data_IF_795865720533
#
_entry.id   IF_795865720533
#
_cell.length_a   1.000
_cell.length_b   1.000
_cell.length_c   1.000
_cell.angle_alpha   90.00
_cell.angle_beta   90.00
_cell.angle_gamma   90.00
#
_symmetry.space_group_name_H-M   'P 1'
#
loop_
_entity.id
_entity.type
_entity.pdbx_description
1 polymer ?
#
# COMPACT_ATOMS: atom_id res chain seq x y z
N UNK A 1 0.80 -4.40 -51.04
CA UNK A 1 0.89 -5.60 -49.93
C UNK A 1 -0.32 -4.83 -48.76
N UNK A 2 -1.72 -5.59 -48.63
CA UNK A 2 -2.25 -4.96 -47.41
C UNK A 2 -2.25 -5.40 -46.63
N UNK A 3 -2.42 -4.23 -45.63
CA UNK A 3 -2.69 -4.67 -44.32
C UNK A 3 -2.68 -5.56 -43.03
N UNK A 4 -2.00 -5.06 -41.87
CA UNK A 4 -2.66 -5.18 -40.46
C UNK A 4 -2.74 -4.23 -39.61
N UNK A 5 -3.56 -3.27 -39.61
CA UNK A 5 -3.28 -2.08 -38.47
C UNK A 5 -4.44 -3.33 -37.14
N UNK A 6 -4.07 -2.95 -36.67
CA UNK A 6 -4.74 -3.82 -34.87
C UNK A 6 -5.57 -3.24 -34.38
N UNK A 7 -6.57 -3.20 -34.87
CA UNK A 7 -7.71 -1.87 -34.65
C UNK A 7 -8.20 -2.56 -33.02
N UNK A 8 -8.08 -1.80 -32.02
CA UNK A 8 -8.57 -2.42 -31.21
C UNK A 8 -9.75 -3.00 -30.80
N UNK A 9 -10.41 -4.09 -30.34
CA UNK A 9 -11.81 -4.44 -30.46
C UNK A 9 -12.63 -3.69 -29.17
N UNK A 10 -13.63 -2.86 -29.98
CA UNK A 10 -14.42 -2.18 -29.05
C UNK A 10 -15.18 -3.02 -28.42
N UNK A 11 -14.70 -3.20 -27.09
CA UNK A 11 -15.23 -4.47 -25.75
C UNK A 11 -14.82 -4.64 -25.56
N UNK A 12 -13.31 -4.98 -25.17
CA UNK A 12 -12.33 -5.54 -24.33
C UNK A 12 -12.28 -4.50 -22.64
N UNK A 13 -11.98 -5.27 -21.95
CA UNK A 13 -12.30 -4.53 -20.57
C UNK A 13 -11.88 -3.30 -20.81
N UNK A 14 -11.69 -1.50 -20.16
CA UNK A 14 -10.64 -0.29 -20.47
C UNK A 14 -9.29 -0.85 -19.19
N UNK A 15 -8.59 -0.66 -19.66
CA UNK A 15 -7.43 -0.99 -18.66
C UNK A 15 -8.05 -0.13 -17.49
N UNK A 16 -8.43 -0.80 -16.43
CA UNK A 16 -8.10 -0.09 -15.27
C UNK A 16 -7.42 1.06 -14.86
N UNK A 17 -7.45 2.41 -14.49
CA UNK A 17 -6.48 2.82 -14.12
C UNK A 17 -6.12 2.21 -12.46
N UNK A 18 -4.81 2.63 -12.91
CA UNK A 18 -3.97 1.93 -11.80
C UNK A 18 -4.66 2.79 -10.25
N UNK A 19 -4.70 1.99 -9.27
CA UNK A 19 -5.84 2.60 -8.21
C UNK A 19 -4.48 3.40 -7.36
N UNK A 20 -3.34 3.32 -7.44
CA UNK A 20 -2.29 4.56 -6.87
C UNK A 20 -1.29 4.55 -7.65
N UNK A 21 -0.68 5.87 -8.34
CA UNK A 21 0.16 6.13 -9.00
C UNK A 21 1.19 6.80 -8.71
N UNK A 22 2.39 6.12 -9.39
CA UNK A 22 3.52 6.80 -8.99
C UNK A 22 3.64 8.79 -9.22
N UNK A 23 4.21 9.31 -8.06
CA UNK A 23 4.39 10.80 -8.39
C UNK A 23 3.16 11.46 -7.96
N UNK A 24 2.26 10.95 -7.50
CA UNK A 24 0.82 11.75 -6.93
C UNK A 24 1.66 11.72 -5.26
N UNK A 25 0.77 13.21 -4.93
CA UNK A 25 0.72 13.90 -3.42
C UNK A 25 0.18 13.07 -2.71
N UNK A 26 0.76 12.40 -1.45
CA UNK A 26 0.33 11.65 -0.45
C UNK A 26 -0.70 12.56 -0.11
N UNK A 27 -0.85 13.91 0.15
CA UNK A 27 -2.12 14.85 0.75
C UNK A 27 -3.32 14.28 -0.17
N UNK A 28 -3.44 13.25 -1.00
CA UNK A 28 -4.22 13.57 -2.16
C UNK A 28 -5.18 11.98 -1.69
N UNK A 29 -4.61 11.26 -0.93
CA UNK A 29 -5.11 9.82 -0.16
C UNK A 29 -5.28 9.64 1.09
N UNK A 30 -6.12 8.88 1.79
CA UNK A 30 -6.95 8.94 3.16
C UNK A 30 -5.61 8.70 4.22
N UNK A 31 -6.21 8.71 5.58
CA UNK A 31 -5.03 8.29 6.64
C UNK A 31 -4.54 6.84 6.32
N UNK A 32 -5.63 6.20 5.55
CA UNK A 32 -4.98 4.45 5.70
C UNK A 32 -3.61 4.39 4.64
N UNK A 33 -4.23 5.01 3.64
CA UNK A 33 -2.76 5.01 2.49
C UNK A 33 -1.85 5.64 3.23
N UNK A 34 -2.15 6.84 3.86
CA UNK A 34 -0.59 7.59 4.10
C UNK A 34 -0.18 7.28 5.25
N UNK A 35 -1.00 6.58 6.71
CA UNK A 35 -0.22 5.34 7.06
C UNK A 35 0.19 4.35 6.97
N UNK A 36 0.38 3.62 5.70
CA UNK A 36 0.75 2.26 5.50
C UNK A 36 2.26 3.07 4.60
N UNK A 37 2.18 3.92 3.93
CA UNK A 37 3.10 4.50 3.15
C UNK A 37 4.12 4.73 4.52
N UNK A 38 3.99 5.61 5.30
CA UNK A 38 4.62 6.25 6.75
C UNK A 38 5.16 5.07 7.36
N UNK A 39 4.31 4.07 7.42
CA UNK A 39 5.16 2.32 8.04
C UNK A 39 5.52 1.84 7.54
N UNK A 40 5.84 1.60 5.67
CA UNK A 40 6.69 1.42 4.45
C UNK A 40 7.91 2.04 5.07
N UNK A 41 8.11 3.57 4.80
CA UNK A 41 9.43 4.45 4.97
C UNK A 41 9.37 4.10 6.24
N UNK A 42 9.12 4.15 7.51
CA UNK A 42 9.73 3.86 8.89
C UNK A 42 10.32 2.31 9.45
N UNK A 43 9.58 1.25 8.50
CA UNK A 43 10.00 0.45 8.59
C UNK A 43 11.64 0.25 7.61
N UNK A 44 11.58 0.59 6.71
CA UNK A 44 12.39 0.25 5.63
C UNK A 44 14.14 1.28 6.23
N UNK A 45 13.58 2.27 6.22
CA UNK A 45 14.46 3.59 7.02
C UNK A 45 15.09 2.92 8.42
N UNK A 46 15.31 2.11 9.04
CA UNK A 46 16.20 1.49 9.81
C UNK A 46 16.53 2.20 10.77
N UNK A 47 16.16 3.40 11.27
CA UNK A 47 16.41 4.64 12.20
C UNK A 47 16.76 4.35 13.48
N UNK A 48 17.80 4.09 13.91
CA UNK A 48 17.84 3.39 15.46
C UNK A 48 16.76 1.85 16.03
N UNK A 49 17.31 0.76 15.44
CA UNK A 49 16.36 -0.28 15.75
C UNK A 49 15.88 -0.81 17.02
N UNK A 50 15.71 0.18 18.11
CA UNK A 50 14.78 -0.14 19.44
C UNK A 50 14.10 1.70 19.01
N UNK A 51 14.58 2.59 19.01
CA UNK A 51 13.54 3.98 18.56
C UNK A 51 12.10 3.85 18.04
N UNK A 52 12.72 3.44 16.39
CA UNK A 52 11.95 3.45 15.42
C UNK A 52 10.94 2.35 15.41
N UNK A 53 11.40 1.14 15.77
CA UNK A 53 10.49 0.07 15.90
C UNK A 53 9.51 0.24 17.16
N UNK A 54 10.15 0.95 18.44
CA UNK A 54 9.26 1.24 19.47
C UNK A 54 8.16 2.48 18.76
N UNK A 55 8.41 3.35 18.03
CA UNK A 55 7.31 4.58 17.53
C UNK A 55 6.15 3.55 16.88
N UNK A 56 7.19 3.14 15.75
CA UNK A 56 6.32 2.03 14.63
C UNK A 56 5.25 1.18 15.71
N UNK A 57 5.39 0.92 16.31
CA UNK A 57 4.98 -0.52 17.20
C UNK A 57 3.80 0.49 18.24
N UNK A 58 4.25 0.94 18.74
CA UNK A 58 2.87 2.26 19.03
C UNK A 58 2.11 3.09 18.41
N UNK A 59 2.61 2.96 17.13
CA UNK A 59 1.66 3.72 15.92
C UNK A 59 0.91 2.65 15.73
N UNK A 60 0.75 1.30 15.52
CA UNK A 60 0.23 0.28 15.03
C UNK A 60 -0.50 -0.08 16.27
N UNK A 61 -0.19 0.31 17.34
CA UNK A 61 -1.13 0.03 18.88
C UNK A 61 -2.05 0.91 18.68
N UNK A 62 -1.95 2.14 18.47
CA UNK A 62 -2.75 3.19 18.54
C UNK A 62 -3.92 3.07 17.79
N UNK A 63 -3.74 2.43 16.14
CA UNK A 63 -4.62 2.05 15.31
C UNK A 63 -5.69 0.66 15.91
N UNK A 64 -5.15 0.42 16.83
CA UNK A 64 -5.48 -1.15 17.23
C UNK A 64 -5.29 -2.04 16.58
N UNK A 65 -4.25 -2.59 15.56
CA UNK A 65 -3.07 -2.93 14.94
C UNK A 65 -2.24 -3.43 15.36
N UNK A 66 -1.99 -3.57 16.65
CA UNK A 66 -0.71 -4.36 17.01
C UNK A 66 -0.06 -5.37 16.09
N UNK A 67 -0.67 -6.42 16.10
CA UNK A 67 -0.30 -7.58 14.83
C UNK A 67 -0.33 -7.28 13.50
N UNK A 68 -0.89 -6.49 13.03
CA UNK A 68 -0.32 -5.19 11.16
C UNK A 68 1.22 -5.49 11.17
N UNK A 69 1.53 -4.92 12.25
CA UNK A 69 3.29 -4.62 12.49
C UNK A 69 4.29 -5.99 11.78
N UNK A 70 4.21 -6.95 12.65
CA UNK A 70 5.19 -7.64 12.37
C UNK A 70 4.60 -8.38 11.09
N UNK A 71 3.22 -8.60 10.18
CA UNK A 71 2.96 -8.63 8.76
C UNK A 71 3.55 -8.52 8.03
N UNK A 72 3.39 -6.78 8.24
CA UNK A 72 3.95 -5.62 7.23
C UNK A 72 5.27 -6.10 7.23
N UNK A 73 6.08 -6.18 8.05
CA UNK A 73 7.96 -6.07 7.85
C UNK A 73 8.28 -7.74 7.22
N UNK A 74 7.61 -8.53 7.35
CA UNK A 74 7.55 -9.95 6.93
C UNK A 74 6.78 -9.74 5.01
N UNK A 75 6.03 -8.99 5.08
CA UNK A 75 5.45 -8.92 3.48
C UNK A 75 6.52 -7.93 2.70
N UNK A 76 7.03 -7.01 3.17
CA UNK A 76 7.99 -6.28 2.73
C UNK A 76 9.60 -7.05 2.86
N UNK A 77 9.87 -7.73 3.39
CA UNK A 77 11.07 -8.52 3.35
C UNK A 77 11.09 -9.72 2.20
N UNK A 78 9.78 -10.27 2.44
CA UNK A 78 8.92 -11.12 0.82
C UNK A 78 9.38 -10.40 -0.23
N UNK A 79 8.44 -8.94 -0.25
CA UNK A 79 8.87 -8.73 -1.53
C UNK A 79 9.95 -7.81 -2.52
N UNK A 80 11.21 -7.53 -0.88
CA UNK A 80 12.32 -7.12 -1.36
C UNK A 80 13.14 -8.77 -1.93
N UNK A 81 12.88 -10.00 -1.81
CA UNK A 81 13.04 -11.33 -2.13
C UNK A 81 12.75 -11.52 -3.59
N UNK A 82 11.70 -11.14 -3.53
CA UNK A 82 10.44 -11.16 -4.57
C UNK A 82 11.34 -10.53 -6.25
N UNK A 83 11.61 -9.13 -5.53
CA UNK A 83 11.68 -7.97 -6.59
C UNK A 83 13.43 -8.03 -6.53
N UNK A 84 14.40 -8.78 -6.20
CA UNK A 84 15.39 -9.57 -6.23
C UNK A 84 16.12 -8.01 -5.79
N UNK A 85 15.77 -7.23 -5.13
CA UNK A 85 16.53 -5.39 -4.59
C UNK A 85 15.57 -4.82 -3.85
N UNK A 86 16.59 -4.32 -2.81
CA UNK A 86 15.67 -3.66 -1.46
C UNK A 86 14.41 -2.68 -1.90
N UNK A 87 13.44 -2.20 -1.35
CA UNK A 87 12.50 -1.39 -1.81
C UNK A 87 12.65 -0.17 -1.39
N UNK A 88 12.81 1.04 -2.45
CA UNK A 88 13.02 2.50 -2.70
C UNK A 88 12.56 3.14 -0.98
N UNK A 89 13.53 3.35 0.09
CA UNK A 89 13.43 4.37 0.77
C UNK A 89 13.21 6.06 0.79
N UNK A 90 12.71 6.16 0.58
CA UNK A 90 12.26 7.80 0.19
C UNK A 90 12.37 8.60 1.93
N UNK A 91 12.81 9.44 1.87
CA UNK A 91 12.81 10.13 3.77
C UNK A 91 11.23 11.00 3.52
N UNK A 92 11.30 10.99 5.20
CA UNK A 92 10.06 10.96 4.91
C UNK A 92 9.71 12.73 4.74
N UNK A 93 10.10 13.92 4.77
CA UNK A 93 10.04 14.53 3.60
C UNK A 93 9.41 14.96 1.85
N UNK A 94 9.43 13.98 1.73
CA UNK A 94 9.03 13.48 0.29
C UNK A 94 7.59 12.97 0.17
N UNK A 95 7.09 14.15 -0.43
CA UNK A 95 5.43 14.33 -0.26
C UNK A 95 4.79 13.73 -1.37
N UNK A 96 5.34 13.21 -2.58
CA UNK A 96 5.02 11.98 -3.53
C UNK A 96 5.38 10.61 -3.28
N UNK A 97 4.48 9.76 -3.92
CA UNK A 97 4.62 8.60 -3.72
C UNK A 97 4.98 7.88 -4.44
N UNK A 98 5.72 6.99 -4.22
CA UNK A 98 6.81 5.79 -5.03
C UNK A 98 6.31 5.18 -5.71
N UNK A 99 7.11 4.87 -6.83
CA UNK A 99 6.84 3.24 -7.45
C UNK A 99 6.68 2.31 -6.44
N UNK A 100 7.55 1.99 -5.33
CA UNK A 100 7.74 0.49 -4.91
C UNK A 100 6.54 0.78 -3.76
N UNK A 101 6.03 1.82 -2.75
CA UNK A 101 5.12 2.22 -1.76
C UNK A 101 4.08 2.07 -2.77
N UNK A 102 3.32 2.83 -4.28
CA UNK A 102 2.43 2.61 -4.79
C UNK A 102 1.98 1.20 -5.43
N UNK A 103 3.24 0.29 -5.67
CA UNK A 103 3.42 -1.38 -5.76
C UNK A 103 2.56 -1.98 -4.23
N UNK A 104 2.80 -1.49 -2.92
CA UNK A 104 2.92 -1.72 -1.81
C UNK A 104 1.13 -1.85 -1.99
N UNK A 105 0.94 -0.44 -1.87
CA UNK A 105 -0.37 -0.48 -1.95
C UNK A 105 -1.51 -1.13 -2.10
N UNK A 106 -1.14 -0.92 -3.53
CA UNK A 106 -1.47 -1.78 -4.89
C UNK A 106 -2.15 -3.10 -4.19
N UNK A 107 -0.41 -3.83 -3.68
CA UNK A 107 -1.12 -4.88 -3.61
C UNK A 107 -1.79 -5.13 -2.12
N UNK A 108 -1.60 -4.52 -1.19
CA UNK A 108 -2.30 -4.93 0.11
C UNK A 108 -4.51 -3.91 -0.11
N UNK A 109 -4.41 -3.22 -0.81
CA UNK A 109 -5.69 -2.65 -1.66
C UNK A 109 -6.21 -3.65 -2.14
N UNK A 110 -5.80 -4.71 -3.11
CA UNK A 110 -6.06 -5.85 -3.95
C UNK A 110 -6.42 -7.05 -2.78
N UNK A 111 -5.43 -7.50 -2.15
CA UNK A 111 -6.01 -8.13 -0.93
C UNK A 111 -7.30 -8.35 -0.10
N UNK A 112 -7.42 -6.96 0.38
CA UNK A 112 -8.37 -6.29 0.98
C UNK A 112 -9.87 -6.65 0.00
N UNK A 113 -10.02 -6.15 -0.89
CA UNK A 113 -10.76 -6.86 -2.29
C UNK A 113 -11.27 -7.69 -2.34
N UNK A 114 -9.84 -8.84 -2.50
CA UNK A 114 -10.43 -10.36 -1.97
C UNK A 114 -10.82 -10.73 -0.69
N UNK A 115 -10.56 -10.27 0.05
CA UNK A 115 -10.62 -10.73 1.34
C UNK A 115 -12.26 -10.51 1.64
N UNK A 116 -13.22 -8.97 0.56
CA UNK A 116 -14.41 -8.04 0.79
C UNK A 116 -15.36 -8.86 0.13
N UNK A 117 -14.50 -9.99 -0.90
CA UNK A 117 -15.73 -10.69 -1.64
C UNK A 117 -15.39 -10.39 -3.29
N UNK A 118 -14.88 -9.29 -3.71
CA UNK A 118 -14.87 -8.77 -4.83
C UNK A 118 -14.51 -9.67 -5.97
N UNK A 119 -15.61 -9.40 -7.12
CA UNK A 119 -15.52 -10.91 -8.08
C UNK A 119 -14.61 -10.49 -8.70
N UNK A 120 -14.37 -8.87 -8.64
CA UNK A 120 -13.37 -8.34 -9.87
C UNK A 120 -12.13 -8.92 -9.89
N UNK A 121 -11.39 -8.19 -8.01
CA UNK A 121 -10.54 -8.92 -7.87
C UNK A 121 -9.76 -10.54 -7.98
N UNK A 122 -9.11 -10.94 -8.83
CA UNK A 122 -8.18 -11.96 -8.75
C UNK A 122 -6.82 -11.60 -8.15
N UNK A 123 -6.48 -12.88 -7.61
CA UNK A 123 -4.99 -13.06 -6.73
C UNK A 123 -4.18 -12.81 -7.71
N UNK A 124 -2.96 -12.12 -7.18
CA UNK A 124 -1.70 -12.17 -8.41
C UNK A 124 -0.92 -13.11 -8.46
N UNK A 125 -0.28 -13.70 -9.22
CA UNK A 125 0.92 -14.97 -9.75
C UNK A 125 1.90 -14.50 -9.14
N UNK A 126 1.83 -14.74 -7.72
CA UNK A 126 3.02 -14.20 -6.57
C UNK A 126 3.38 -15.85 -5.46
N UNK A 127 4.35 -15.77 -5.03
CA UNK A 127 4.79 -16.87 -4.18
C UNK A 127 4.08 -17.06 -3.29
N UNK A 128 3.41 -18.08 -2.72
CA UNK A 128 2.58 -19.09 -1.83
C UNK A 128 3.24 -17.89 0.05
N UNK A 129 4.31 -17.69 -0.28
CA UNK A 129 4.54 -16.93 1.18
C UNK A 129 4.38 -15.24 1.42
N UNK A 130 3.95 -14.78 0.09
CA UNK A 130 3.92 -13.36 -0.28
C UNK A 130 2.46 -13.33 0.06
N UNK A 131 2.11 -14.04 -0.75
CA UNK A 131 0.47 -14.50 -1.00
C UNK A 131 -0.58 -14.81 0.71
N UNK A 132 0.15 -15.14 1.32
CA UNK A 132 -0.45 -15.77 2.79
C UNK A 132 -0.30 -14.23 3.47
N UNK A 133 1.09 -14.08 3.70
CA UNK A 133 1.38 -13.05 4.57
C UNK A 133 0.41 -11.84 3.86
N UNK A 134 0.72 -11.31 2.74
CA UNK A 134 -0.34 -10.46 1.73
C UNK A 134 -2.09 -10.35 2.42
N UNK A 135 -2.28 -11.25 2.76
CA UNK A 135 -3.93 -11.58 3.01
C UNK A 135 -3.82 -11.75 4.42
N UNK A 136 -2.84 -12.18 5.33
CA UNK A 136 -3.36 -12.10 6.76
C UNK A 136 -3.20 -10.24 7.28
N UNK A 137 -1.80 -9.83 6.20
CA UNK A 137 -1.48 -8.30 6.82
C UNK A 137 -3.40 -7.64 6.23
N UNK A 138 -4.03 -7.81 4.74
CA UNK A 138 -4.97 -6.80 4.84
C UNK A 138 -6.37 -7.49 5.66
N UNK A 139 -6.38 -8.26 6.20
CA UNK A 139 -7.42 -8.74 6.86
C UNK A 139 -7.32 -7.88 8.46
N UNK A 140 -5.70 -8.10 8.58
CA UNK A 140 -5.51 -7.40 9.91
C UNK A 140 -5.75 -5.92 10.14
N UNK A 141 -5.74 -5.26 9.13
CA UNK A 141 -5.99 -3.91 8.90
C UNK A 141 -7.34 -3.51 8.82
N UNK A 142 -8.15 -4.34 7.46
CA UNK A 142 -9.76 -4.35 7.47
C UNK A 142 -10.54 -4.55 8.86
N UNK A 143 -9.66 -5.19 9.49
CA UNK A 143 -10.36 -5.61 10.99
C UNK A 143 -10.46 -4.25 11.59
N UNK A 144 -9.43 -3.42 11.50
CA UNK A 144 -9.28 -2.41 12.43
C UNK A 144 -9.76 -1.09 11.90
N UNK A 145 -10.42 -1.06 10.79
CA UNK A 145 -11.05 -0.23 10.00
C UNK A 145 -10.01 0.71 9.25
N UNK A 146 -8.58 0.10 8.67
CA UNK A 146 -7.37 0.61 7.84
C UNK A 146 -7.89 0.14 6.56
N UNK A 147 -9.22 0.66 6.32
CA UNK A 147 -9.67 0.20 4.60
C UNK A 147 -8.61 1.10 3.71
N UNK A 148 -7.88 0.27 2.77
CA UNK A 148 -7.06 0.99 1.43
C UNK A 148 -8.30 1.17 0.20
N UNK A 149 -8.54 2.32 0.10
CA UNK A 149 -9.67 2.96 -1.06
C UNK A 149 -9.47 3.87 -1.87
N UNK A 150 -8.72 3.07 -3.12
CA UNK A 150 -7.81 3.99 -4.66
C UNK A 150 -8.71 4.95 -5.54
N UNK A 151 -10.08 5.27 -4.70
CA UNK A 151 -10.64 6.16 -5.28
C UNK A 151 -10.61 7.92 -4.90
N UNK A 152 -10.05 8.74 -5.86
CA UNK A 152 -10.87 10.33 -5.65
C UNK A 152 -12.45 10.21 -5.01
N UNK A 153 -12.84 9.42 -3.78
CA UNK A 153 -13.90 9.87 -3.17
C UNK A 153 -13.29 9.46 -1.67
N UNK A 154 -12.51 10.09 -1.67
CA UNK A 154 -11.58 10.56 -0.20
C UNK A 154 -12.69 11.64 -0.01
N UNK A 155 -14.66 11.15 0.29
CA UNK A 155 -15.32 12.18 0.67
C UNK A 155 -14.93 13.42 1.17
N UNK A 156 -15.28 14.43 0.99
CA UNK A 156 -15.04 15.85 2.12
C UNK A 156 -15.30 15.49 3.45
N UNK A 157 -14.88 14.32 3.94
CA UNK A 157 -15.34 14.26 5.46
C UNK A 157 -14.00 13.99 5.93
N UNK A 158 -13.21 15.58 6.64
CA UNK A 158 -12.59 16.06 7.93
C UNK A 158 -11.05 16.03 6.72
N UNK A 159 -10.50 16.85 6.42
CA UNK A 159 -9.47 18.06 6.17
C UNK A 159 -8.66 16.96 7.46
N UNK A 160 -7.75 16.44 7.47
CA UNK A 160 -7.11 15.96 8.78
C UNK A 160 -5.98 16.84 8.63
N UNK A 161 -5.90 18.23 8.79
CA UNK A 161 -4.60 18.69 9.22
C UNK A 161 -3.63 18.25 9.88
N UNK A 162 -2.39 17.84 9.45
CA UNK A 162 -1.32 16.79 10.33
C UNK A 162 -1.07 15.50 10.77
N UNK A 163 -1.98 15.15 10.12
CA UNK A 163 -1.78 13.30 9.72
C UNK A 163 -0.30 12.77 9.81
N UNK A 164 0.79 13.93 9.27
CA UNK A 164 2.38 13.43 9.32
C UNK A 164 2.86 14.60 10.07
N UNK A 165 3.26 13.79 11.53
CA UNK A 165 4.25 14.64 12.13
C UNK A 165 5.52 15.29 12.02
N UNK A 166 5.76 16.21 11.84
CA UNK A 166 6.77 17.30 11.56
C UNK A 166 7.52 17.29 12.57
N UNK A 167 8.61 15.81 11.92
CA UNK A 167 9.80 15.54 12.89
C UNK A 167 10.44 17.43 12.59
N UNK A 168 10.47 17.88 13.17
CA UNK A 168 11.46 19.18 13.69
C UNK A 168 12.83 18.74 14.59
#
# INVERSE_FOLDING_TARGET
MKTLDFSPRPGGPKPQAAPYVPGTDLATYGFSEQFVVWATRAAQMGLDKGAAHFRLSSAFAAVDAPDALPLLQQFLGLLEIEFGRPLAAPCFKWRALMADEARVLSLIALFQRCATGDATASLPNLPMPLLQTGQRLALTLSATGLLLQPSNQASKTGCWPDAMPVLH
#
